data_IF_626639393145
#
_entry.id   IF_626639393145
#
_cell.length_a   1.000
_cell.length_b   1.000
_cell.length_c   1.000
_cell.angle_alpha   90.00
_cell.angle_beta   90.00
_cell.angle_gamma   90.00
#
_symmetry.space_group_name_H-M   'P 1'
#
loop_
_entity.id
_entity.type
_entity.pdbx_description
1 polymer ?
#
# COMPACT_ATOMS: atom_id res chain seq x y z
N UNK A 1 -14.85 11.42 -39.26
CA UNK A 1 -15.51 9.98 -38.46
C UNK A 1 -13.80 9.28 -38.57
N UNK A 2 -12.89 10.06 -37.66
CA UNK A 2 -11.70 9.42 -37.14
C UNK A 2 -11.49 10.04 -35.62
N UNK A 3 -11.94 9.63 -34.37
CA UNK A 3 -11.82 9.82 -33.66
C UNK A 3 -12.22 9.34 -32.23
N UNK A 4 -12.48 8.12 -32.41
CA UNK A 4 -13.36 6.99 -30.82
C UNK A 4 -12.10 6.15 -31.39
N UNK A 5 -10.23 5.90 -31.45
CA UNK A 5 -9.62 5.00 -31.01
C UNK A 5 -8.74 5.38 -30.17
N UNK A 6 -8.65 6.52 -29.70
CA UNK A 6 -7.50 6.71 -28.56
C UNK A 6 -7.96 6.69 -27.23
N UNK A 7 -9.13 6.64 -26.59
CA UNK A 7 -9.71 6.35 -25.63
C UNK A 7 -9.75 4.95 -24.94
N UNK A 8 -9.30 3.67 -25.47
CA UNK A 8 -9.04 2.11 -25.49
C UNK A 8 -7.90 1.72 -24.57
N UNK A 9 -7.09 2.70 -24.84
CA UNK A 9 -5.83 1.95 -24.34
C UNK A 9 -5.35 2.48 -23.13
N UNK A 10 -5.62 2.94 -22.16
CA UNK A 10 -5.76 3.42 -20.67
C UNK A 10 -5.95 2.04 -19.77
N UNK A 11 -6.81 0.86 -20.32
CA UNK A 11 -7.21 -0.26 -19.22
C UNK A 11 -6.47 -1.22 -19.46
N UNK A 12 -5.08 -1.62 -19.73
CA UNK A 12 -4.49 -2.96 -20.27
C UNK A 12 -2.94 -3.14 -19.44
N UNK A 13 -3.27 -1.84 -18.06
CA UNK A 13 -2.35 -2.06 -16.87
C UNK A 13 -2.90 -3.18 -15.86
N UNK A 14 -3.94 -4.14 -16.33
CA UNK A 14 -4.09 -4.89 -15.14
C UNK A 14 -2.84 -6.18 -15.23
N UNK A 15 -1.45 -5.37 -14.72
CA UNK A 15 -1.16 -7.08 -14.45
C UNK A 15 -1.93 -8.43 -13.36
N UNK A 16 -1.53 -9.82 -13.21
CA UNK A 16 -2.07 -10.23 -13.10
C UNK A 16 -2.50 -9.85 -11.40
N UNK A 17 -4.03 -9.90 -11.41
CA UNK A 17 -4.06 -9.83 -9.39
C UNK A 17 -3.17 -10.81 -9.23
N UNK A 18 -1.78 -11.06 -8.56
CA UNK A 18 -1.25 -11.84 -8.30
C UNK A 18 -2.19 -11.98 -6.75
N UNK A 19 -2.63 -13.43 -6.30
CA UNK A 19 -3.65 -13.90 -5.37
C UNK A 19 -3.34 -13.09 -4.34
N UNK A 20 -4.14 -12.16 -3.67
CA UNK A 20 -4.00 -11.27 -2.89
C UNK A 20 -3.20 -11.55 -1.62
N UNK A 21 -1.60 -11.46 -1.52
CA UNK A 21 -0.87 -11.70 -0.75
C UNK A 21 -1.03 -10.49 0.49
N UNK A 22 -1.17 -10.64 1.34
CA UNK A 22 -1.47 -9.67 2.63
C UNK A 22 0.06 -8.95 2.42
N UNK A 23 -0.47 -7.97 2.11
CA UNK A 23 0.57 -6.64 1.95
C UNK A 23 1.21 -6.47 3.27
N UNK A 24 2.47 -6.54 2.77
CA UNK A 24 3.21 -6.57 4.60
C UNK A 24 3.90 -5.16 4.75
N UNK A 25 4.06 -4.68 5.99
CA UNK A 25 5.32 -3.65 5.82
C UNK A 25 6.54 -3.66 5.17
N UNK A 26 6.85 -4.86 5.32
CA UNK A 26 8.32 -5.25 4.17
C UNK A 26 8.08 -4.46 3.20
N UNK A 27 6.62 -5.55 2.21
CA UNK A 27 6.44 -5.02 0.92
C UNK A 27 6.26 -3.76 0.14
N UNK A 28 6.17 -2.92 1.72
CA UNK A 28 5.93 -1.72 1.42
C UNK A 28 7.61 -1.08 1.04
N UNK A 29 8.27 -1.27 2.13
CA UNK A 29 9.58 -1.07 2.26
C UNK A 29 10.52 -1.27 1.01
N UNK A 30 10.64 -2.67 0.79
CA UNK A 30 11.22 -3.14 -0.48
C UNK A 30 10.57 -2.27 -2.07
N UNK A 31 8.94 -2.41 -1.99
CA UNK A 31 8.62 -1.41 -2.95
C UNK A 31 8.86 0.30 -3.24
N UNK A 32 9.31 1.06 -2.08
CA UNK A 32 9.69 2.18 -1.86
C UNK A 32 11.05 2.39 -2.55
N UNK A 33 11.60 1.25 -1.28
CA UNK A 33 13.56 1.33 -2.04
C UNK A 33 13.77 0.92 -3.64
N UNK A 34 12.61 0.20 -4.25
CA UNK A 34 13.07 0.07 -6.04
C UNK A 34 12.29 1.38 -6.68
N UNK A 35 11.75 2.05 -5.89
CA UNK A 35 10.75 3.18 -6.71
C UNK A 35 12.29 4.20 -6.28
N UNK A 36 12.79 4.29 -5.24
CA UNK A 36 13.90 5.25 -5.27
C UNK A 36 15.09 5.32 -5.91
N UNK A 37 15.57 3.61 -5.87
CA UNK A 37 16.80 3.05 -7.08
C UNK A 37 16.66 3.46 -8.40
N UNK A 38 15.01 2.92 -8.88
CA UNK A 38 14.89 3.58 -10.26
C UNK A 38 14.73 5.02 -10.49
N UNK A 39 14.36 5.84 -9.66
CA UNK A 39 14.46 7.36 -9.23
C UNK A 39 15.99 7.85 -9.72
N UNK A 40 16.92 6.96 -8.87
CA UNK A 40 18.32 7.45 -9.62
C UNK A 40 18.54 7.05 -10.66
N UNK A 41 18.14 5.87 -11.15
CA UNK A 41 18.53 5.18 -12.52
C UNK A 41 17.87 6.34 -13.19
N UNK A 42 16.63 6.96 -13.48
CA UNK A 42 15.92 7.69 -13.93
C UNK A 42 16.74 9.52 -14.63
N UNK A 43 17.29 9.75 -12.97
CA UNK A 43 17.91 10.85 -12.52
C UNK A 43 19.35 10.64 -13.81
N UNK A 44 20.06 9.71 -13.30
CA UNK A 44 21.52 9.59 -13.98
C UNK A 44 20.93 9.60 -16.01
N UNK A 45 20.25 9.06 -16.36
CA UNK A 45 20.13 9.11 -17.43
C UNK A 45 19.43 10.15 -18.29
N UNK A 46 18.51 11.20 -17.65
CA UNK A 46 18.34 12.41 -17.67
C UNK A 46 19.78 13.50 -18.33
N UNK A 47 21.00 12.92 -17.65
CA UNK A 47 22.14 14.01 -18.27
C UNK A 47 23.02 12.71 -18.96
N UNK A 48 22.68 12.01 -19.94
CA UNK A 48 23.43 11.52 -20.51
C UNK A 48 23.51 12.60 -21.71
N UNK A 49 24.35 12.30 -23.43
CA UNK A 49 24.71 12.59 -24.62
C UNK A 49 23.53 12.60 -25.26
N UNK A 50 23.51 11.36 -25.35
CA UNK A 50 22.84 10.40 -25.98
C UNK A 50 21.72 10.12 -25.42
N UNK A 51 20.72 10.74 -24.73
CA UNK A 51 19.41 10.51 -24.15
C UNK A 51 18.86 9.23 -24.13
N UNK A 52 18.05 9.10 -25.31
CA UNK A 52 16.62 8.78 -25.80
C UNK A 52 16.71 7.39 -25.61
N UNK A 53 17.79 6.10 -25.89
CA UNK A 53 17.79 4.91 -25.24
C UNK A 53 18.08 4.88 -23.92
N UNK A 54 18.83 5.41 -22.93
CA UNK A 54 18.80 5.51 -21.72
C UNK A 54 17.55 5.85 -20.94
N UNK A 55 17.33 6.73 -21.33
CA UNK A 55 15.80 7.21 -20.59
C UNK A 55 14.52 6.45 -21.07
N UNK A 56 14.55 5.86 -21.97
CA UNK A 56 13.22 4.99 -21.87
C UNK A 56 13.83 3.56 -21.57
N UNK A 57 14.60 3.28 -20.59
CA UNK A 57 15.10 1.74 -20.08
C UNK A 57 15.14 2.28 -18.69
N UNK A 58 15.09 3.32 -18.43
CA UNK A 58 14.70 4.14 -17.37
C UNK A 58 13.37 4.21 -16.99
N UNK A 59 12.80 4.97 -17.70
CA UNK A 59 11.06 5.07 -18.09
C UNK A 59 10.75 3.81 -17.87
N UNK A 60 10.73 3.06 -18.12
CA UNK A 60 10.22 1.61 -18.35
C UNK A 60 10.76 1.06 -16.67
N UNK A 61 11.96 1.23 -16.05
CA UNK A 61 11.97 0.33 -14.72
C UNK A 61 11.26 1.29 -13.28
N UNK A 62 11.46 2.47 -13.40
CA UNK A 62 10.37 3.21 -13.28
C UNK A 62 8.73 3.44 -13.26
N UNK A 63 8.33 2.36 -14.32
CA UNK A 63 6.94 2.63 -14.04
C UNK A 63 6.83 1.06 -13.40
N UNK A 64 7.64 0.23 -13.80
CA UNK A 64 7.26 -1.04 -13.04
C UNK A 64 7.60 -0.91 -11.69
N UNK A 65 8.45 0.11 -11.08
CA UNK A 65 8.27 0.18 -9.45
C UNK A 65 6.99 0.83 -9.13
N UNK A 66 6.59 2.24 -9.96
CA UNK A 66 5.38 2.16 -9.64
C UNK A 66 4.37 1.26 -9.93
N UNK A 67 4.36 0.34 -10.34
CA UNK A 67 3.61 -0.53 -10.59
C UNK A 67 3.51 -1.92 -8.76
N UNK A 68 4.66 -2.06 -8.86
CA UNK A 68 4.81 -3.00 -7.54
C UNK A 68 3.92 -2.38 -6.35
N UNK A 69 4.75 -0.73 -6.32
CA UNK A 69 4.01 0.02 -5.29
C UNK A 69 2.82 0.13 -5.06
N UNK A 70 1.75 0.26 -6.50
CA UNK A 70 0.68 0.28 -6.81
C UNK A 70 -0.29 -0.95 -5.86
N UNK A 71 0.59 -2.21 -6.46
CA UNK A 71 -0.03 -3.90 -5.69
C UNK A 71 -0.04 -3.85 -4.18
N UNK A 72 1.26 -2.55 -3.56
CA UNK A 72 1.36 -2.98 -2.26
C UNK A 72 0.19 -2.22 -1.48
N UNK A 73 -0.17 -0.80 -2.24
CA UNK A 73 -1.45 -0.24 -1.84
C UNK A 73 -2.58 -0.50 -1.58
N UNK A 74 -2.90 -1.43 -3.09
CA UNK A 74 -4.30 -1.86 -3.05
C UNK A 74 -4.19 -3.24 -2.19
N UNK A 75 -3.07 -3.99 -2.24
CA UNK A 75 -3.22 -5.13 -0.83
C UNK A 75 -3.65 -4.68 0.41
N UNK A 76 -2.64 -3.36 1.08
CA UNK A 76 -3.41 -2.69 2.15
C UNK A 76 -4.63 -2.76 2.15
N UNK A 77 -5.01 -1.97 1.12
CA UNK A 77 -6.66 -1.80 1.73
C UNK A 77 -7.41 -3.22 1.11
N UNK A 78 -7.44 -3.74 0.57
CA UNK A 78 -7.62 -5.33 0.73
C UNK A 78 -7.94 -5.85 1.94
N UNK A 79 -6.78 -5.90 2.77
CA UNK A 79 -6.51 -6.11 4.02
C UNK A 79 -7.41 -5.88 5.06
N UNK A 80 -7.66 -4.14 4.82
CA UNK A 80 -8.39 -3.69 5.96
C UNK A 80 -9.68 -3.58 5.88
N UNK A 81 -10.27 -3.83 4.90
CA UNK A 81 -11.02 -4.50 4.06
C UNK A 81 -11.72 -5.72 4.80
N UNK A 82 -11.15 -6.41 4.49
CA UNK A 82 -11.13 -7.91 5.08
C UNK A 82 -11.09 -8.45 6.52
N UNK A 83 -10.39 -7.61 7.04
CA UNK A 83 -10.59 -7.32 8.63
C UNK A 83 -11.67 -6.56 9.19
N UNK A 84 -11.61 -5.49 8.70
CA UNK A 84 -13.35 -4.79 8.94
C UNK A 84 -14.48 -5.62 8.77
N UNK A 85 -14.92 -6.14 7.80
CA UNK A 85 -15.94 -7.53 7.44
C UNK A 85 -15.66 -8.33 8.68
N UNK A 86 -14.88 -8.81 8.93
CA UNK A 86 -14.77 -10.23 9.90
C UNK A 86 -14.88 -9.34 11.50
N UNK A 87 -14.89 -8.25 11.95
CA UNK A 87 -14.96 -7.53 12.93
C UNK A 87 -16.65 -7.06 13.00
N UNK A 88 -17.24 -7.01 11.62
CA UNK A 88 -18.88 -6.65 11.59
C UNK A 88 -19.25 -7.48 12.04
N UNK A 89 -18.75 -9.24 11.75
CA UNK A 89 -19.56 -10.37 11.30
C UNK A 89 -19.19 -10.73 13.65
N UNK A 90 -18.43 -10.22 14.12
CA UNK A 90 -18.26 -10.59 15.46
C UNK A 90 -18.71 -9.44 16.48
N UNK A 91 -19.34 -8.81 16.02
CA UNK A 91 -19.83 -6.79 16.59
C UNK A 91 -20.58 -7.76 17.71
N UNK A 92 -21.83 -8.64 17.47
CA UNK A 92 -22.68 -8.80 18.25
C UNK A 92 -22.19 -9.73 19.44
N UNK A 93 -21.60 -10.57 19.21
CA UNK A 93 -20.47 -11.04 20.47
C UNK A 93 -19.71 -10.26 21.17
N UNK A 94 -19.22 -9.50 20.30
CA UNK A 94 -17.95 -8.49 20.88
C UNK A 94 -19.19 -7.24 22.41
N UNK A 95 -20.49 -7.16 21.32
CA UNK A 95 -21.05 -6.30 22.54
C UNK A 95 -22.17 -7.06 23.79
N UNK A 96 -22.18 -8.42 23.02
CA UNK A 96 -23.02 -8.84 24.34
C UNK A 96 -21.90 -9.23 25.50
N UNK A 97 -20.34 -9.55 25.08
CA UNK A 97 -19.03 -9.73 25.72
C UNK A 97 -19.00 -8.32 26.86
N UNK A 98 -19.00 -7.07 26.35
CA UNK A 98 -18.87 -5.85 26.88
C UNK A 98 -20.08 -5.21 27.48
N UNK A 99 -21.18 -6.06 27.34
CA UNK A 99 -22.80 -6.04 28.40
C UNK A 99 -22.32 -6.11 29.57
N UNK A 100 -22.05 -7.62 29.71
CA UNK A 100 -21.87 -8.91 30.33
C UNK A 100 -20.69 -7.75 31.35
N UNK A 101 -19.31 -7.90 30.98
CA UNK A 101 -18.68 -7.01 31.72
C UNK A 101 -18.59 -5.60 32.53
N UNK A 102 -19.70 -4.94 31.70
CA UNK A 102 -19.92 -3.48 32.45
C UNK A 102 -21.35 -3.95 33.72
N UNK A 103 -21.82 -4.71 33.19
CA UNK A 103 -22.74 -5.23 34.18
C UNK A 103 -22.04 -6.15 35.78
N UNK A 104 -20.93 -6.81 35.19
CA UNK A 104 -19.95 -7.36 36.27
C UNK A 104 -19.25 -6.51 37.16
N UNK A 105 -19.21 -5.38 36.17
CA UNK A 105 -18.21 -4.05 36.93
C UNK A 105 -19.31 -2.93 37.79
N UNK A 106 -20.51 -2.89 37.27
CA UNK A 106 -21.54 -2.47 38.76
C UNK A 106 -22.17 -3.15 39.29
N UNK A 107 -22.06 -4.45 39.20
CA UNK A 107 -21.81 -5.22 40.96
C UNK A 107 -20.80 -4.88 41.85
N UNK A 108 -20.94 -3.65 42.52
CA UNK A 108 -19.97 -3.91 43.85
C UNK A 108 -19.42 -5.00 44.21
N UNK A 109 -18.17 -4.71 44.56
CA UNK A 109 -17.84 -6.30 45.43
C UNK A 109 -18.50 -6.24 46.66
N UNK A 110 -19.92 -7.68 46.61
CA UNK A 110 -20.71 -7.29 47.23
C UNK A 110 -20.00 -7.84 48.96
N UNK A 111 -20.56 -6.34 49.84
CA UNK A 111 -20.62 -6.42 50.94
C UNK A 111 -20.66 -8.19 51.45
N UNK A 112 -19.46 -8.83 51.87
CA UNK A 112 -19.20 -9.81 51.91
C UNK A 112 -20.15 -10.77 53.39
N UNK A 113 -21.04 -9.79 53.98
CA UNK A 113 -22.00 -10.74 54.72
C UNK A 113 -23.52 -10.26 54.49
N UNK A 114 -24.11 -9.53 53.62
CA UNK A 114 -25.45 -9.08 53.18
C UNK A 114 -26.42 -9.82 51.63
N UNK A 115 -25.68 -10.95 51.27
CA UNK A 115 -25.99 -11.92 50.46
C UNK A 115 -26.98 -12.94 50.89
N UNK A 116 -28.44 -12.69 50.10
CA UNK A 116 -29.61 -13.88 50.45
C UNK A 116 -28.71 -15.48 50.20
N UNK A 117 -28.00 -15.39 49.84
CA UNK A 117 -27.53 -16.86 49.63
C UNK A 117 -26.15 -17.20 50.48
N UNK A 118 -25.74 -16.15 51.05
CA UNK A 118 -24.97 -16.48 52.39
C UNK A 118 -23.00 -16.31 51.48
N UNK A 119 -21.88 -16.42 52.30
CA UNK A 119 -20.40 -16.16 51.70
C UNK A 119 -20.17 -17.42 50.82
N UNK A 120 -20.46 -18.42 51.12
CA UNK A 120 -20.05 -19.46 50.19
C UNK A 120 -20.88 -19.67 48.89
N UNK A 121 -21.98 -18.63 48.84
CA UNK A 121 -22.52 -18.60 47.27
C UNK A 121 -21.52 -17.29 46.56
N UNK A 122 -21.10 -16.36 47.32
CA UNK A 122 -19.60 -15.68 46.99
C UNK A 122 -18.86 -15.93 46.34
N UNK A 123 -18.27 -16.96 47.15
CA UNK A 123 -16.96 -17.35 47.30
C UNK A 123 -16.89 -18.11 45.56
N UNK A 124 -17.78 -19.05 45.63
CA UNK A 124 -18.28 -19.40 44.41
C UNK A 124 -18.33 -18.97 42.87
N UNK A 125 -18.88 -17.45 43.17
CA UNK A 125 -19.00 -16.25 41.86
C UNK A 125 -18.05 -15.74 41.86
N UNK A 126 -16.98 -15.44 42.83
CA UNK A 126 -15.48 -15.20 42.52
C UNK A 126 -14.85 -16.32 42.08
N UNK A 127 -14.84 -17.58 42.19
CA UNK A 127 -14.27 -18.49 42.09
C UNK A 127 -14.58 -18.77 40.19
N UNK A 128 -15.65 -18.56 39.82
CA UNK A 128 -15.80 -18.52 38.56
C UNK A 128 -15.32 -17.47 37.69
N UNK A 129 -15.88 -16.42 38.35
CA UNK A 129 -15.10 -14.93 37.44
C UNK A 129 -13.90 -14.98 37.22
N UNK A 130 -13.00 -15.75 38.71
CA UNK A 130 -11.48 -15.54 38.36
C UNK A 130 -10.90 -16.92 37.46
N UNK A 131 -12.07 -17.74 36.79
CA UNK A 131 -11.32 -18.51 35.70
C UNK A 131 -11.77 -17.62 34.31
N UNK A 132 -12.49 -17.16 34.44
CA UNK A 132 -13.31 -16.22 33.22
C UNK A 132 -12.46 -15.20 32.71
N UNK A 133 -12.08 -14.21 33.95
CA UNK A 133 -11.10 -13.12 33.50
C UNK A 133 -9.95 -13.53 32.77
N UNK A 134 -8.73 -14.97 32.86
CA UNK A 134 -7.88 -14.88 31.56
C UNK A 134 -8.29 -14.84 30.56
N UNK A 135 -9.15 -15.66 30.13
CA UNK A 135 -9.91 -15.30 28.80
C UNK A 135 -10.66 -14.43 28.16
N UNK A 136 -11.51 -13.80 28.84
CA UNK A 136 -11.54 -12.01 28.61
C UNK A 136 -10.18 -11.41 28.55
N UNK A 137 -9.32 -11.50 29.07
CA UNK A 137 -7.78 -10.77 28.67
C UNK A 137 -7.45 -11.00 27.12
N UNK A 138 -7.72 -12.42 26.85
CA UNK A 138 -7.26 -13.17 25.81
C UNK A 138 -8.02 -12.54 24.22
N UNK A 139 -9.47 -12.30 24.90
CA UNK A 139 -10.07 -11.95 23.67
C UNK A 139 -9.26 -10.38 23.43
N UNK A 140 -8.80 -9.51 24.11
CA UNK A 140 -9.24 -8.14 24.37
C UNK A 140 -7.70 -7.83 23.95
N UNK A 141 -6.71 -9.00 24.13
CA UNK A 141 -5.84 -8.70 23.20
C UNK A 141 -5.64 -9.35 21.75
N UNK A 142 -6.44 -10.26 21.44
CA UNK A 142 -6.86 -10.16 20.08
C UNK A 142 -7.38 -9.18 19.33
N UNK A 143 -8.89 -8.59 20.35
CA UNK A 143 -9.30 -7.23 19.34
C UNK A 143 -8.22 -6.25 19.09
N UNK A 144 -7.03 -6.00 20.30
CA UNK A 144 -6.64 -5.07 20.33
C UNK A 144 -5.28 -5.62 18.85
N UNK A 145 -5.07 -6.53 18.83
CA UNK A 145 -4.00 -7.16 17.88
C UNK A 145 -4.56 -6.44 16.65
N UNK A 146 -6.09 -6.92 16.19
CA UNK A 146 -6.87 -7.03 14.91
C UNK A 146 -6.44 -5.46 14.72
N UNK A 147 -6.81 -4.64 15.83
CA UNK A 147 -7.11 -3.17 15.35
C UNK A 147 -5.62 -2.17 15.33
N UNK A 148 -4.75 -2.64 15.22
CA UNK A 148 -3.42 -2.34 15.01
C UNK A 148 -2.93 -2.93 13.95
N UNK A 149 -3.42 -3.84 13.64
CA UNK A 149 -3.41 -4.19 11.85
C UNK A 149 -4.04 -3.69 10.92
N UNK A 150 -5.46 -3.37 11.74
CA UNK A 150 -5.89 -1.98 10.61
C UNK A 150 -5.38 -1.21 10.72
N UNK A 151 -4.57 0.11 11.88
CA UNK A 151 -3.88 1.16 11.93
C UNK A 151 -2.91 1.26 10.85
N UNK A 152 -2.21 -0.03 10.90
CA UNK A 152 -0.73 -0.71 10.11
C UNK A 152 -1.30 -0.53 8.52
N UNK A 153 -2.31 -0.73 8.18
CA UNK A 153 -2.95 -1.22 6.77
C UNK A 153 -3.26 0.22 6.11
N UNK A 154 -3.83 1.15 6.98
CA UNK A 154 -4.38 2.36 6.91
C UNK A 154 -3.18 3.65 6.62
N UNK A 155 -1.62 3.59 7.59
CA UNK A 155 -0.70 3.76 7.45
C UNK A 155 0.09 3.75 6.26
N UNK A 156 -0.30 2.59 5.86
CA UNK A 156 0.78 1.63 4.64
C UNK A 156 -0.13 2.32 3.15
N UNK A 157 -1.68 2.81 2.94
CA UNK A 157 -2.33 3.39 2.56
C UNK A 157 -1.85 4.75 2.09
N UNK A 158 -2.05 5.24 3.56
CA UNK A 158 -1.29 6.72 3.30
C UNK A 158 -0.13 7.41 3.00
N UNK A 159 0.63 6.25 3.41
CA UNK A 159 2.14 6.71 2.83
C UNK A 159 2.28 6.46 1.34
N UNK A 160 2.14 4.81 0.94
CA UNK A 160 2.25 4.82 -0.67
C UNK A 160 0.93 5.37 -1.36
N UNK A 161 0.18 6.17 -1.30
CA UNK A 161 -0.87 7.13 -2.07
C UNK A 161 0.30 8.63 -2.31
N UNK A 162 0.63 8.74 -1.35
CA UNK A 162 1.70 10.07 -1.29
C UNK A 162 2.94 9.77 -2.43
N UNK A 163 3.87 8.82 -2.10
CA UNK A 163 4.99 8.11 -2.88
C UNK A 163 3.97 7.70 -4.38
N UNK A 164 3.28 7.47 -4.81
CA UNK A 164 2.51 7.22 -6.14
C UNK A 164 2.33 8.50 -6.37
N UNK A 165 1.58 9.73 -5.69
CA UNK A 165 1.42 10.29 -6.56
C UNK A 165 2.63 11.68 -7.05
N UNK A 166 3.41 11.46 -6.18
CA UNK A 166 5.02 12.07 -6.38
C UNK A 166 5.63 11.37 -7.52
N UNK A 167 5.55 9.83 -7.14
CA UNK A 167 6.11 9.22 -8.73
C UNK A 167 5.54 9.42 -10.10
N UNK A 168 4.29 9.80 -9.98
CA UNK A 168 3.55 9.95 -11.40
C UNK A 168 3.72 11.19 -11.93
N UNK A 169 4.06 12.37 -10.72
CA UNK A 169 4.57 13.56 -11.14
C UNK A 169 6.01 13.51 -11.81
N UNK A 170 6.73 12.38 -11.26
CA UNK A 170 8.18 12.20 -11.48
C UNK A 170 8.28 11.74 -13.10
N UNK A 171 7.78 10.65 -13.08
CA UNK A 171 7.04 10.31 -14.49
C UNK A 171 6.84 10.97 -16.14
N UNK A 172 5.46 11.63 -15.06
CA UNK A 172 4.77 12.61 -16.73
C UNK A 172 6.03 13.44 -17.02
N UNK A 173 7.01 14.51 -15.90
CA UNK A 173 8.51 14.91 -16.21
C UNK A 173 9.13 14.24 -17.13
N UNK A 174 9.77 13.30 -16.82
CA UNK A 174 10.66 12.10 -17.53
C UNK A 174 10.15 12.02 -18.82
N UNK A 175 8.56 11.86 -19.02
CA UNK A 175 8.23 11.61 -20.69
C UNK A 175 7.91 12.57 -21.18
N UNK A 176 7.92 14.02 -20.31
CA UNK A 176 7.54 15.50 -21.87
C UNK A 176 9.69 15.64 -22.06
N UNK A 177 10.34 15.12 -21.14
CA UNK A 177 11.85 15.38 -21.53
C UNK A 177 12.45 14.12 -22.62
N UNK A 178 11.87 13.29 -22.42
CA UNK A 178 11.94 11.91 -23.69
C UNK A 178 10.94 13.09 -25.13
N UNK A 179 9.89 13.51 -24.95
CA UNK A 179 9.17 13.97 -25.97
C UNK A 179 10.36 14.83 -26.74
N UNK A 180 10.76 16.05 -25.47
CA UNK A 180 11.64 16.88 -26.03
C UNK A 180 13.15 16.46 -26.97
N UNK A 181 13.46 15.45 -26.31
CA UNK A 181 14.82 14.90 -26.41
C UNK A 181 14.22 13.99 -28.03
N UNK A 182 13.62 13.32 -28.68
CA UNK A 182 13.04 12.50 -29.97
C UNK A 182 13.23 13.97 -31.02
N UNK A 183 12.53 15.27 -30.40
CA UNK A 183 11.96 16.19 -31.25
C UNK A 183 13.13 17.13 -31.68
N UNK A 184 14.02 17.26 -30.77
CA UNK A 184 15.28 17.78 -30.93
C UNK A 184 16.13 16.78 -32.23
N UNK A 185 16.62 15.30 -31.98
CA UNK A 185 17.35 14.47 -32.54
C UNK A 185 16.17 15.19 -33.76
N UNK A 186 15.29 14.79 -33.78
CA UNK A 186 14.60 14.76 -35.23
C UNK A 186 14.50 16.34 -35.96
N UNK A 187 14.77 17.07 -35.62
CA UNK A 187 14.88 18.82 -36.11
C UNK A 187 16.84 18.79 -36.65
N UNK A 188 17.87 18.36 -35.58
CA UNK A 188 19.14 17.92 -36.16
C UNK A 188 19.34 17.08 -37.92
N UNK A 189 18.53 15.91 -37.76
CA UNK A 189 18.04 15.23 -39.02
C UNK A 189 17.86 15.82 -40.17
N UNK A 190 16.87 16.94 -39.93
CA UNK A 190 16.35 17.49 -41.08
C UNK A 190 16.97 18.44 -41.37
N UNK A 191 18.02 19.60 -40.69
CA UNK A 191 19.06 20.54 -41.16
C UNK A 191 20.45 20.37 -41.39
N UNK A 192 20.64 18.66 -41.46
CA UNK A 192 22.18 18.23 -42.21
C UNK A 192 22.07 18.59 -43.35
N UNK A 193 23.49 19.25 -43.84
CA UNK A 193 23.59 19.51 -45.00
C UNK A 193 23.77 18.38 -46.13
N UNK A 194 22.83 18.00 -47.10
CA UNK A 194 23.08 17.20 -48.61
C UNK A 194 24.52 16.99 -48.68
N UNK A 195 24.87 18.02 -48.67
CA UNK A 195 26.37 18.14 -49.23
C UNK A 195 27.62 17.74 -48.36
N UNK A 196 27.81 16.75 -48.49
CA UNK A 196 28.97 16.10 -47.75
C UNK A 196 30.03 15.14 -48.35
N UNK A 197 30.85 15.97 -49.28
CA UNK A 197 31.80 15.24 -49.54
C UNK A 197 33.29 15.22 -48.82
N UNK A 198 33.49 13.82 -48.79
CA UNK A 198 34.39 13.83 -47.86
C UNK A 198 35.28 12.45 -47.66
N UNK A 199 34.51 11.41 -48.62
CA UNK A 199 35.65 10.44 -49.30
C UNK A 199 37.06 10.76 -49.66
N UNK A 200 37.28 11.37 -48.54
CA UNK A 200 39.34 11.56 -49.02
C UNK A 200 39.45 10.52 -48.30
N UNK A 201 39.88 9.28 -48.99
CA UNK A 201 40.60 8.34 -49.25
C UNK A 201 42.02 9.26 -49.76
N UNK A 202 42.92 8.75 -48.22
CA UNK A 202 44.43 8.51 -48.35
C UNK A 202 45.17 7.70 -47.40
N UNK A 203 46.84 7.38 -47.95
CA UNK A 203 46.71 6.04 -48.24
C UNK A 203 47.05 4.60 -47.88
#
# INVERSE_FOLDING_TARGET
MRSAGLMAAVLALAGPAAAAATATPEDLTTAAARLESAGAALAAARGAEERTAPLVAAIGAYEEALARLRGVVIGAGAREREITLELAERREEIMRLTAALQTMSRVPPPAQMMHPAGPLAAARAGAVLARLTPALQAEAADLAATLREIETARVLQREGIADLASGLAALEAARDQLGGAIAGAGRWIRLRPRSWPGAMRRP
#
